data_IF_635396698212
#
_entry.id   IF_635396698212
#
_cell.length_a   1.000
_cell.length_b   1.000
_cell.length_c   1.000
_cell.angle_alpha   90.00
_cell.angle_beta   90.00
_cell.angle_gamma   90.00
#
_symmetry.space_group_name_H-M   'P 1'
#
loop_
_entity.id
_entity.type
_entity.pdbx_description
1 polymer ?
#
# COMPACT_ATOMS: atom_id res chain seq x y z
N UNK A 1 -8.94 13.70 -28.51
CA UNK A 1 -9.69 13.52 -26.91
C UNK A 1 -9.96 12.17 -26.33
N UNK A 2 -9.55 11.61 -25.33
CA UNK A 2 -9.53 10.90 -25.14
C UNK A 2 -10.94 10.90 -23.92
N UNK A 3 -11.55 9.70 -23.75
CA UNK A 3 -12.88 10.00 -23.25
C UNK A 3 -12.94 9.91 -21.89
N UNK A 4 -13.19 10.75 -20.62
CA UNK A 4 -12.79 10.36 -19.11
C UNK A 4 -13.26 9.21 -18.65
N UNK A 5 -14.03 8.32 -19.19
CA UNK A 5 -14.00 6.90 -19.04
C UNK A 5 -12.40 6.05 -19.25
N UNK A 6 -12.14 6.21 -20.89
CA UNK A 6 -10.76 5.40 -20.92
C UNK A 6 -9.93 5.76 -20.25
N UNK A 7 -9.57 7.31 -19.59
CA UNK A 7 -8.79 7.49 -18.90
C UNK A 7 -8.59 6.86 -17.52
N UNK A 8 -9.82 7.16 -16.99
CA UNK A 8 -9.92 6.46 -15.48
C UNK A 8 -9.62 5.16 -15.44
N UNK A 9 -10.07 4.44 -16.31
CA UNK A 9 -9.70 2.87 -16.45
C UNK A 9 -8.03 2.99 -17.07
N UNK A 10 -7.67 3.34 -17.52
CA UNK A 10 -5.91 3.50 -17.85
C UNK A 10 -5.23 3.51 -16.50
N UNK A 11 -5.76 4.60 -15.48
CA UNK A 11 -5.15 4.70 -14.25
C UNK A 11 -5.53 3.75 -13.62
N UNK A 12 -6.32 2.82 -13.28
CA UNK A 12 -6.82 1.84 -12.25
C UNK A 12 -6.13 0.63 -13.20
N UNK A 13 -6.09 0.57 -14.50
CA UNK A 13 -5.16 -0.56 -14.86
C UNK A 13 -3.77 -0.70 -14.51
N UNK A 14 -3.36 0.81 -14.64
CA UNK A 14 -1.55 1.31 -14.15
C UNK A 14 -1.56 0.87 -12.74
N UNK A 15 -2.47 1.61 -11.59
CA UNK A 15 -2.22 0.53 -10.23
C UNK A 15 -2.26 -0.58 -10.27
N UNK A 16 -3.32 -0.99 -10.65
CA UNK A 16 -3.24 -2.85 -10.60
C UNK A 16 -2.50 -3.93 -11.10
N UNK A 17 -1.56 -2.88 -12.04
CA UNK A 17 -0.37 -3.70 -12.46
C UNK A 17 0.14 -3.40 -11.59
N UNK A 18 0.67 -2.29 -10.97
CA UNK A 18 2.05 -2.30 -10.23
C UNK A 18 1.52 -2.69 -8.68
N UNK A 19 0.13 -3.48 -8.35
CA UNK A 19 0.05 -4.01 -7.09
C UNK A 19 0.56 -5.61 -7.67
N UNK A 20 0.34 -6.14 -8.52
CA UNK A 20 -0.07 -7.10 -9.39
C UNK A 20 1.61 -7.90 -8.91
N UNK A 21 2.84 -6.33 -9.53
CA UNK A 21 3.92 -6.77 -9.86
C UNK A 21 4.33 -6.64 -8.12
N UNK A 22 4.27 -5.79 -7.38
CA UNK A 22 4.08 -5.82 -5.26
C UNK A 22 3.93 -7.28 -4.93
N UNK A 23 2.98 -8.12 -5.60
CA UNK A 23 2.46 -9.33 -5.19
C UNK A 23 3.38 -10.67 -5.91
N UNK A 24 3.74 -10.40 -6.73
CA UNK A 24 4.60 -11.55 -7.53
C UNK A 24 5.91 -11.76 -7.00
N UNK A 25 6.66 -10.67 -6.44
CA UNK A 25 8.23 -10.17 -6.23
C UNK A 25 7.92 -11.45 -4.87
N UNK A 26 7.41 -12.02 -3.72
CA UNK A 26 7.78 -12.68 -2.65
C UNK A 26 7.12 -13.88 -3.19
N UNK A 27 5.98 -14.16 -4.09
CA UNK A 27 5.20 -15.07 -4.99
C UNK A 27 6.64 -16.50 -5.13
N UNK A 28 7.59 -15.60 -5.83
CA UNK A 28 8.58 -15.87 -6.63
C UNK A 28 9.64 -17.25 -5.29
N UNK A 29 9.37 -16.30 -4.29
CA UNK A 29 10.23 -16.89 -3.09
C UNK A 29 9.40 -17.84 -2.60
N UNK A 30 8.46 -18.47 -3.07
CA UNK A 30 8.06 -19.72 -2.37
C UNK A 30 6.83 -18.32 -0.75
N UNK A 31 6.81 -17.62 -0.73
CA UNK A 31 6.53 -16.66 0.47
C UNK A 31 4.87 -15.84 -0.20
N UNK A 32 3.80 -16.17 -0.38
CA UNK A 32 2.67 -15.71 -0.27
C UNK A 32 2.32 -15.02 0.78
N UNK A 33 2.22 -13.43 0.55
CA UNK A 33 2.01 -12.42 1.14
C UNK A 33 0.59 -11.32 1.07
N UNK A 34 -0.59 -11.46 1.85
CA UNK A 34 -1.69 -11.00 2.13
C UNK A 34 -1.38 -9.46 2.41
N UNK A 35 -0.71 -8.94 2.52
CA UNK A 35 -0.65 -7.65 3.35
C UNK A 35 -0.77 -6.59 2.20
N UNK A 36 -0.66 -6.55 1.23
CA UNK A 36 -0.09 -5.74 0.07
C UNK A 36 -1.38 -4.93 -0.26
N UNK A 37 -2.26 -5.01 0.26
CA UNK A 37 -3.59 -3.55 0.28
C UNK A 37 -3.15 -2.50 1.31
N UNK A 38 -2.46 -3.20 2.31
CA UNK A 38 -2.07 -2.39 3.45
C UNK A 38 -1.16 -1.60 3.07
N UNK A 39 -0.43 -1.75 2.64
CA UNK A 39 1.32 -0.81 1.75
C UNK A 39 0.54 -0.33 1.07
N UNK A 40 -0.58 -0.33 0.11
CA UNK A 40 -1.00 0.24 -1.30
C UNK A 40 -2.00 1.52 -0.04
N UNK A 41 -2.88 1.01 0.76
CA UNK A 41 -3.38 1.88 1.71
C UNK A 41 -2.76 3.20 2.57
N UNK A 42 -1.72 2.74 2.98
CA UNK A 42 -0.86 3.56 3.64
C UNK A 42 -0.37 4.70 2.89
N UNK A 43 0.24 4.20 1.77
CA UNK A 43 0.54 4.98 0.57
C UNK A 43 -0.37 5.83 0.35
N UNK A 44 -1.44 5.63 -0.31
CA UNK A 44 -2.95 6.35 -0.50
C UNK A 44 -3.38 7.09 0.40
N UNK A 45 -3.33 6.70 1.93
CA UNK A 45 -3.67 7.79 2.71
C UNK A 45 -2.77 8.67 3.05
N UNK A 46 -1.22 8.62 3.03
CA UNK A 46 -0.55 9.34 3.14
C UNK A 46 -0.43 10.40 1.89
N UNK A 47 -0.66 9.88 1.05
CA UNK A 47 -0.47 11.12 -0.29
C UNK A 47 -1.47 11.61 -0.34
N UNK A 48 -3.07 11.59 -0.13
CA UNK A 48 -3.78 11.86 0.19
C UNK A 48 -4.12 13.11 1.72
N UNK A 49 -3.20 12.62 2.73
CA UNK A 49 -3.37 13.44 4.07
C UNK A 49 -2.31 14.85 3.36
N UNK A 50 -1.08 14.56 2.50
CA UNK A 50 -0.18 15.86 2.90
C UNK A 50 -1.09 16.50 1.44
N UNK A 51 -1.45 16.28 0.34
CA UNK A 51 -2.20 16.58 -0.85
C UNK A 51 -3.78 17.54 -0.60
N UNK A 52 -4.28 17.13 0.86
CA UNK A 52 -5.88 17.72 1.02
C UNK A 52 -5.42 18.77 2.34
N UNK A 53 -4.27 18.51 3.40
CA UNK A 53 -4.63 19.05 4.88
C UNK A 53 -2.81 20.22 4.52
N UNK A 54 -2.32 19.52 4.06
CA UNK A 54 -0.50 20.46 3.34
C UNK A 54 -0.91 21.11 2.37
N UNK A 55 -1.43 20.78 1.18
CA UNK A 55 -1.61 21.50 -0.21
C UNK A 55 -0.16 21.44 -0.87
N UNK A 56 0.35 20.08 -0.13
CA UNK A 56 1.94 19.85 -1.33
C UNK A 56 2.02 19.52 -2.56
N UNK A 57 2.67 19.87 -3.30
CA UNK A 57 2.26 19.11 -4.58
C UNK A 57 2.37 17.63 -4.95
N UNK A 58 1.19 17.33 -5.68
CA UNK A 58 1.54 15.80 -5.59
C UNK A 58 2.21 15.08 -5.95
N UNK A 59 3.70 15.42 -7.01
CA UNK A 59 5.01 14.40 -7.10
C UNK A 59 5.56 14.29 -5.78
N UNK A 60 6.13 15.60 -4.76
CA UNK A 60 6.41 15.41 -4.07
C UNK A 60 6.05 14.60 -2.63
N UNK A 61 4.29 14.87 -2.37
CA UNK A 61 3.57 13.85 -1.97
C UNK A 61 4.01 12.34 -1.99
N UNK A 62 3.62 12.25 -3.66
CA UNK A 62 3.39 10.87 -4.23
C UNK A 62 5.10 10.05 -3.26
N UNK A 63 6.14 10.64 -3.62
CA UNK A 63 7.61 10.26 -3.02
C UNK A 63 7.63 10.04 -1.91
N UNK A 64 7.31 11.29 -1.02
CA UNK A 64 7.01 11.23 0.64
C UNK A 64 6.24 10.04 1.11
N UNK A 65 5.40 9.63 0.83
CA UNK A 65 4.45 8.27 0.61
C UNK A 65 4.38 7.17 0.49
N UNK A 66 5.69 7.29 -0.86
CA UNK A 66 6.35 6.13 -1.26
C UNK A 66 7.31 5.85 -0.41
N UNK A 67 8.15 6.71 0.70
CA UNK A 67 8.69 6.54 1.39
C UNK A 67 8.65 5.94 2.54
N UNK A 68 7.44 6.53 3.41
CA UNK A 68 6.88 6.39 4.74
C UNK A 68 6.29 4.84 4.48
N UNK A 69 5.76 4.04 3.19
CA UNK A 69 5.36 3.08 2.82
C UNK A 69 5.96 1.50 2.36
N UNK A 70 7.66 2.27 2.05
CA UNK A 70 8.57 1.47 2.33
C UNK A 70 9.12 1.22 3.47
N UNK A 71 9.32 2.29 4.61
CA UNK A 71 9.82 2.23 5.79
C UNK A 71 9.02 1.63 6.83
N UNK A 72 7.93 1.12 6.48
CA UNK A 72 6.51 0.77 6.91
C UNK A 72 7.11 -1.09 6.32
N UNK A 73 7.31 -0.95 5.35
CA UNK A 73 7.52 -1.97 4.65
C UNK A 73 8.95 -3.00 5.11
N UNK A 74 9.57 -1.87 5.30
CA UNK A 74 11.43 -2.63 6.11
C UNK A 74 10.57 -3.00 7.21
N UNK A 75 10.08 -2.18 8.05
CA UNK A 75 9.69 -2.40 9.67
C UNK A 75 8.84 -3.78 9.74
N UNK A 76 8.27 -3.74 8.71
CA UNK A 76 7.38 -5.46 9.05
C UNK A 76 7.75 -6.61 8.16
N UNK A 77 8.31 -6.30 6.90
CA UNK A 77 9.39 -7.29 6.14
C UNK A 77 9.89 -7.75 7.09
N UNK A 78 11.19 -7.12 7.91
CA UNK A 78 11.95 -8.07 9.05
C UNK A 78 11.62 -9.49 9.80
N UNK A 79 10.22 -8.92 10.51
CA UNK A 79 9.64 -10.53 10.97
C UNK A 79 9.07 -10.88 10.38
N UNK A 80 8.21 -10.83 9.19
CA UNK A 80 8.11 -11.35 8.07
C UNK A 80 8.88 -12.59 7.28
N UNK A 81 10.51 -11.73 6.75
CA UNK A 81 11.09 -12.85 6.63
C UNK A 81 11.92 -14.03 7.60
N UNK A 82 11.08 -13.74 8.97
CA UNK A 82 11.61 -14.76 9.19
C UNK A 82 10.44 -15.90 10.11
N UNK A 83 9.47 -16.14 9.11
CA UNK A 83 8.36 -16.99 9.17
C UNK A 83 8.15 -17.13 7.69
N UNK A 84 7.96 -18.82 7.82
CA UNK A 84 7.93 -19.21 6.84
C UNK A 84 5.95 -20.09 6.42
N UNK A 85 5.82 -20.23 5.18
CA UNK A 85 4.56 -21.10 4.45
C UNK A 85 3.29 -19.84 4.73
N UNK A 86 2.66 -20.59 5.57
CA UNK A 86 1.00 -19.95 5.87
C UNK A 86 1.25 -19.57 6.72
N UNK A 87 1.95 -18.62 7.93
CA UNK A 87 2.11 -18.24 8.80
C UNK A 87 2.59 -16.55 8.08
N UNK A 88 3.34 -16.85 7.27
CA UNK A 88 3.46 -15.80 6.87
C UNK A 88 2.10 -14.64 6.19
N UNK A 89 1.62 -15.57 5.33
CA UNK A 89 0.15 -14.91 5.44
C UNK A 89 -0.90 -14.43 5.95
N UNK A 90 -0.95 -15.50 7.29
CA UNK A 90 -1.70 -14.58 8.65
C UNK A 90 -1.31 -14.18 9.26
N UNK A 91 -0.06 -13.80 9.20
CA UNK A 91 0.57 -12.18 9.92
C UNK A 91 0.47 -11.36 8.67
N UNK A 92 0.64 -11.34 7.64
CA UNK A 92 0.39 -10.07 6.67
C UNK A 92 -1.00 -9.77 6.23
N UNK A 93 -2.04 -10.83 6.51
CA UNK A 93 -3.63 -10.62 6.41
C UNK A 93 -3.80 -9.98 8.00
N UNK A 94 -3.35 -10.05 8.94
CA UNK A 94 -3.53 -9.51 10.46
C UNK A 94 -3.32 -7.95 10.30
N UNK A 95 -1.59 -8.08 9.89
CA UNK A 95 -1.07 -7.01 9.41
C UNK A 95 -1.85 -5.77 8.71
N UNK A 96 -2.50 -6.11 7.81
CA UNK A 96 -3.72 -5.60 6.85
C UNK A 96 -5.15 -5.12 7.72
N UNK A 97 -5.36 -5.95 8.76
CA UNK A 97 -6.53 -5.38 9.49
C UNK A 97 -5.97 -4.93 10.59
N UNK A 98 -5.24 -4.57 10.92
CA UNK A 98 -4.56 -3.12 11.97
C UNK A 98 -4.64 -1.90 11.34
N UNK A 99 -3.71 -1.96 10.35
CA UNK A 99 -3.57 -1.00 8.89
C UNK A 99 -4.97 -0.25 8.81
N UNK A 100 -6.31 -1.06 8.65
CA UNK A 100 -7.54 -0.67 8.57
C UNK A 100 -8.15 -0.43 9.58
N UNK A 101 -8.05 -0.66 10.66
CA UNK A 101 -8.40 -0.19 11.90
C UNK A 101 -7.70 1.47 12.58
N UNK A 102 -6.65 1.07 11.79
CA UNK A 102 -5.50 2.50 12.32
C UNK A 102 -6.30 3.81 11.60
N UNK A 103 -6.74 3.32 10.41
CA UNK A 103 -7.03 4.40 9.47
C UNK A 103 -8.76 4.52 9.91
N UNK A 104 -9.51 4.00 10.10
CA UNK A 104 -10.93 4.14 10.78
C UNK A 104 -11.05 4.77 12.15
N UNK A 105 -10.01 4.86 13.10
CA UNK A 105 -10.02 5.07 14.40
C UNK A 105 -9.16 6.38 14.24
N UNK A 106 -8.27 6.75 13.61
CA UNK A 106 -7.84 8.23 13.29
C UNK A 106 -8.76 9.23 13.32
N UNK A 107 -8.63 9.82 14.41
CA UNK A 107 -9.82 11.21 14.29
C UNK A 107 -8.67 12.64 13.51
N UNK A 108 -7.67 11.97 12.82
CA UNK A 108 -7.24 12.90 11.91
C UNK A 108 -7.76 12.59 10.35
N UNK A 109 -8.29 12.08 10.38
CA UNK A 109 -8.82 11.66 8.76
C UNK A 109 -10.44 11.34 8.85
N UNK A 110 -11.16 11.23 10.04
CA UNK A 110 -12.35 10.80 10.15
C UNK A 110 -12.79 12.38 10.82
#
# INVERSE_FOLDING_TARGET
MISPYTESILIFIGINTILAYSFYIPMTTNQISGGQGAFMGIGAYFSAAMTVNYHIPFPVALVASGLMSGFVGVLVGFPALRIRGLYLVIMTLGFAEVVRVFFLTSEYFG
#
